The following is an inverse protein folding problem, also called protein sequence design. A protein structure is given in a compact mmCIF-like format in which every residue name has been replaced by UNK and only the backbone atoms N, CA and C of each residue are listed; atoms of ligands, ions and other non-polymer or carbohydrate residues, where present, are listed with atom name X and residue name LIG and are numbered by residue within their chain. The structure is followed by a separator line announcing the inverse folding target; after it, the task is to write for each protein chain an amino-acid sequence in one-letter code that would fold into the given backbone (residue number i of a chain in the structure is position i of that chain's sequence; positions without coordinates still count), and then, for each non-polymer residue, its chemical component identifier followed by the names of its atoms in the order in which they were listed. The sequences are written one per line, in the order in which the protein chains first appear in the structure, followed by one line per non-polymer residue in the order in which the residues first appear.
data_IF_118138948246
#
_entry.id   IF_118138948246
#
_cell.length_a   1.000
_cell.length_b   1.000
_cell.length_c   1.000
_cell.angle_alpha   90.00
_cell.angle_beta   90.00
_cell.angle_gamma   90.00
#
_symmetry.space_group_name_H-M   'P 1'
#
loop_
_entity.id
_entity.type
_entity.pdbx_description
1 polymer ?
#
# COMPACT_ATOMS: atom_id res chain seq x y z
N UNK A 1 3.15 19.24 -5.62
CA UNK A 1 2.62 17.82 -6.49
C UNK A 1 1.88 17.13 -5.07
N UNK A 2 0.67 17.06 -4.83
CA UNK A 2 0.35 17.07 -3.65
C UNK A 2 -0.13 15.35 -3.72
N UNK A 3 -0.66 15.16 -5.09
CA UNK A 3 -1.14 13.42 -5.15
C UNK A 3 -1.11 13.00 -6.52
N UNK A 4 -0.86 11.70 -6.45
CA UNK A 4 -0.74 11.34 -8.04
C UNK A 4 -1.96 10.08 -7.75
N UNK A 5 -2.69 10.12 -8.85
CA UNK A 5 -3.56 8.80 -9.09
C UNK A 5 -3.26 7.91 -10.61
N UNK A 6 -2.72 6.55 -10.10
CA UNK A 6 -1.47 6.27 -11.55
C UNK A 6 -2.60 4.85 -11.72
N UNK A 7 -3.72 4.79 -11.37
CA UNK A 7 -4.86 3.43 -10.99
C UNK A 7 -5.17 3.10 -12.98
N UNK A 8 -5.20 2.31 -13.25
CA UNK A 8 -6.08 1.36 -14.06
C UNK A 8 -5.18 1.87 -15.10
N UNK A 9 -3.86 1.48 -14.78
CA UNK A 9 -3.07 1.24 -15.67
C UNK A 9 -2.63 -0.31 -16.30
N UNK A 10 -0.91 -0.03 -16.73
CA UNK A 10 -0.55 -1.21 -17.05
C UNK A 10 0.86 -1.83 -16.31
N UNK A 11 1.33 -0.77 -14.81
CA UNK A 11 2.22 -0.93 -14.11
C UNK A 11 2.56 -2.41 -13.52
N UNK A 12 3.74 -2.64 -14.35
CA UNK A 12 4.43 -4.04 -13.15
C UNK A 12 4.66 -4.34 -11.96
N UNK A 13 5.06 -2.70 -11.55
CA UNK A 13 6.03 -2.18 -10.64
C UNK A 13 5.28 -0.66 -9.99
N UNK A 14 5.51 -0.53 -8.78
CA UNK A 14 4.91 0.87 -8.57
C UNK A 14 6.01 2.22 -8.99
N UNK A 15 5.55 3.48 -10.10
CA UNK A 15 6.76 4.30 -10.35
C UNK A 15 7.54 4.98 -9.49
N UNK A 16 8.33 4.82 -9.40
CA UNK A 16 8.98 5.88 -8.47
C UNK A 16 9.26 7.34 -8.77
N UNK A 17 9.04 7.37 -9.46
CA UNK A 17 9.37 9.03 -10.02
C UNK A 17 8.60 9.93 -9.20
N UNK A 18 7.55 9.26 -8.82
CA UNK A 18 6.60 10.60 -8.42
C UNK A 18 7.09 10.42 -6.88
N UNK A 19 7.59 9.26 -5.96
CA UNK A 19 8.53 9.53 -4.92
C UNK A 19 8.91 10.49 -4.68
N UNK A 20 9.67 11.30 -5.40
CA UNK A 20 11.08 12.02 -5.20
C UNK A 20 10.57 13.12 -4.79
N UNK A 21 9.32 13.59 -5.40
CA UNK A 21 8.68 15.10 -4.96
C UNK A 21 7.95 15.17 -3.46
N UNK A 22 8.90 16.11 -2.99
CA UNK A 22 8.71 16.32 -1.46
C UNK A 22 7.77 16.21 -0.84
N UNK A 23 6.53 17.07 -1.34
CA UNK A 23 5.02 17.47 -1.39
C UNK A 23 4.41 16.46 -1.45
N UNK A 24 4.97 15.29 -2.00
CA UNK A 24 3.45 14.10 -2.64
C UNK A 24 2.50 13.85 -1.25
N UNK A 25 1.89 13.71 -1.43
CA UNK A 25 1.03 13.17 0.26
C UNK A 25 -0.42 12.42 0.37
N UNK A 26 -0.38 12.27 -1.01
CA UNK A 26 -1.07 11.32 -1.87
C UNK A 26 -0.89 10.66 -2.98
N UNK A 27 -0.79 8.76 -2.53
CA UNK A 27 -0.53 8.43 -4.18
C UNK A 27 -0.96 6.84 -4.25
N UNK A 28 -2.02 7.36 -5.07
CA UNK A 28 -2.88 5.98 -5.66
C UNK A 28 -2.17 5.16 -6.97
N UNK A 29 -1.82 3.82 -7.11
CA UNK A 29 -1.78 2.74 -8.27
C UNK A 29 -2.61 1.74 -8.10
N UNK A 30 -3.68 2.02 -8.27
CA UNK A 30 -4.63 0.96 -8.26
C UNK A 30 -4.88 0.22 -9.49
N UNK A 31 -5.48 -0.83 -9.31
CA UNK A 31 -5.76 -1.87 -10.52
C UNK A 31 -4.84 -1.87 -11.48
N UNK A 32 -3.97 -2.11 -11.84
CA UNK A 32 -2.89 -2.64 -12.85
C UNK A 32 -3.34 -3.93 -13.54
N UNK A 33 -3.87 -3.82 -14.82
CA UNK A 33 -4.56 -4.56 -14.88
C UNK A 33 -4.13 -4.95 -16.54
N UNK A 34 -4.00 -5.95 -17.52
CA UNK A 34 -3.68 -5.94 -18.68
C UNK A 34 -5.11 -6.49 -19.36
N UNK A 35 -5.57 -6.34 -20.89
CA UNK A 35 -6.32 -6.29 -21.54
C UNK A 35 -7.51 -7.16 -20.95
N UNK A 36 -7.02 -8.41 -20.67
CA UNK A 36 -7.66 -9.67 -20.11
C UNK A 36 -8.11 -9.66 -18.78
N UNK A 37 -7.79 -8.69 -18.21
CA UNK A 37 -7.72 -8.42 -16.77
C UNK A 37 -7.07 -8.95 -15.89
N UNK A 38 -5.81 -9.51 -16.43
CA UNK A 38 -4.75 -10.38 -15.68
C UNK A 38 -4.06 -8.75 -14.86
N UNK A 39 -3.77 -9.55 -13.47
CA UNK A 39 -3.58 -8.47 -12.55
C UNK A 39 -1.76 -8.40 -13.12
N UNK A 40 -1.12 -6.99 -13.10
CA UNK A 40 0.28 -6.77 -13.46
C UNK A 40 1.41 -6.50 -12.03
N UNK A 41 0.67 -5.80 -11.54
CA UNK A 41 1.25 -5.27 -10.15
C UNK A 41 1.81 -6.09 -8.96
N UNK A 42 2.91 -6.45 -9.10
CA UNK A 42 3.49 -7.40 -8.05
C UNK A 42 4.59 -7.35 -7.33
N UNK A 43 4.90 -6.55 -7.54
CA UNK A 43 6.42 -6.07 -6.49
C UNK A 43 6.33 -4.56 -5.76
N UNK A 44 6.22 -4.54 -4.51
CA UNK A 44 6.50 -3.30 -3.59
C UNK A 44 7.37 -2.54 -3.56
N UNK A 45 7.11 -1.01 -3.65
CA UNK A 45 8.33 -0.45 -4.15
C UNK A 45 9.18 -0.54 -2.83
N UNK A 46 10.33 -0.12 -3.08
CA UNK A 46 11.31 -0.32 -1.70
C UNK A 46 11.92 0.74 -1.21
N UNK A 47 11.57 2.18 -1.40
CA UNK A 47 11.63 3.61 -1.16
C UNK A 47 10.73 3.79 -0.30
N UNK A 48 9.50 3.69 -0.27
CA UNK A 48 8.07 4.74 0.89
C UNK A 48 8.82 5.16 1.56
N UNK A 49 9.77 4.42 2.35
CA UNK A 49 10.69 5.32 3.44
C UNK A 49 11.44 6.92 3.45
N UNK A 50 11.53 6.65 1.66
CA UNK A 50 12.30 8.36 1.00
C UNK A 50 11.48 9.01 0.84
N UNK A 51 10.08 9.07 0.99
CA UNK A 51 8.33 10.39 0.67
C UNK A 51 8.12 10.66 2.04
N UNK A 52 8.89 11.77 2.59
CA UNK A 52 8.48 11.98 3.77
C UNK A 52 7.51 12.96 4.06
N UNK A 53 6.26 13.09 2.80
CA UNK A 53 5.43 13.93 3.23
C UNK A 53 3.99 12.97 2.65
N UNK A 54 4.52 11.71 2.13
CA UNK A 54 3.26 10.46 2.43
C UNK A 54 2.68 10.12 3.06
N UNK A 55 1.52 10.58 3.20
CA UNK A 55 0.69 10.13 4.37
C UNK A 55 -0.89 8.93 3.77
N UNK A 56 -1.29 8.87 2.39
CA UNK A 56 -1.94 8.04 1.69
C UNK A 56 -1.45 7.24 0.52
N UNK A 57 -1.42 5.88 0.58
CA UNK A 57 -0.92 4.85 -0.17
C UNK A 57 -1.97 4.01 -0.20
N UNK A 58 -2.47 4.31 -1.69
CA UNK A 58 -3.34 3.09 -2.29
C UNK A 58 -3.36 2.57 -3.26
N UNK A 59 -2.94 0.95 -3.05
CA UNK A 59 -2.95 0.19 -4.17
C UNK A 59 -3.52 -1.32 -4.29
N UNK A 60 -4.94 -0.75 -3.89
CA UNK A 60 -5.78 -1.67 -3.86
C UNK A 60 -5.85 -2.55 -5.23
N UNK A 61 -6.33 -3.54 -5.32
CA UNK A 61 -6.89 -4.12 -6.67
C UNK A 61 -5.83 -4.63 -7.72
N UNK A 62 -4.22 -5.01 -7.19
CA UNK A 62 -3.32 -5.18 -7.47
C UNK A 62 -2.91 -6.79 -7.42
N UNK A 63 -1.92 -7.68 -7.59
CA UNK A 63 -1.32 -8.78 -7.01
C UNK A 63 0.23 -9.09 -6.29
N UNK A 64 0.38 -7.79 -5.60
CA UNK A 64 1.21 -7.62 -4.28
C UNK A 64 1.12 -9.02 -3.41
N UNK A 65 2.72 -9.22 -3.36
CA UNK A 65 2.72 -10.63 -2.49
C UNK A 65 3.87 -10.42 -1.69
N UNK A 66 4.83 -10.73 -0.99
CA UNK A 66 5.46 -10.90 -0.15
C UNK A 66 5.97 -9.19 0.29
N UNK A 67 5.70 -8.39 1.32
CA UNK A 67 6.42 -7.48 1.40
C UNK A 67 7.40 -7.53 2.61
N UNK A 68 8.69 -7.03 2.60
CA UNK A 68 9.12 -7.49 3.76
C UNK A 68 9.87 -6.09 3.98
N UNK A 69 9.29 -5.19 3.70
CA UNK A 69 9.98 -3.98 4.11
C UNK A 69 8.90 -3.28 5.54
N UNK A 70 9.71 -2.59 6.10
CA UNK A 70 8.85 -2.19 7.79
C UNK A 70 7.81 -1.55 7.31
N UNK A 71 6.66 -0.87 7.14
CA UNK A 71 5.63 -0.01 7.14
C UNK A 71 5.67 1.30 7.69
N UNK A 72 5.87 2.54 7.23
CA UNK A 72 6.02 3.78 7.72
C UNK A 72 4.78 4.28 8.59
N UNK A 73 4.78 4.40 9.87
CA UNK A 73 4.26 5.08 10.33
C UNK A 73 3.69 6.44 10.23
N UNK A 74 4.24 6.83 9.17
CA UNK A 74 3.89 8.32 8.65
C UNK A 74 2.48 8.18 7.71
N UNK A 75 2.35 7.32 7.10
CA UNK A 75 1.18 6.63 5.75
C UNK A 75 0.00 6.75 6.89
N UNK A 76 -1.05 7.05 7.09
CA UNK A 76 -1.87 6.82 7.88
C UNK A 76 -3.77 6.42 7.41
N UNK A 77 -2.91 7.03 5.43
CA UNK A 77 -4.52 5.87 5.24
C UNK A 77 -3.54 4.92 4.04
N UNK A 78 -3.59 3.78 4.53
CA UNK A 78 -2.90 2.17 3.64
C UNK A 78 -4.04 1.11 3.08
N UNK A 79 -4.29 1.70 2.18
CA UNK A 79 -5.36 0.57 1.01
C UNK A 79 -4.87 -0.69 0.61
N UNK A 80 -4.45 -1.78 0.77
CA UNK A 80 -3.84 -2.94 0.42
C UNK A 80 -5.18 -4.40 -0.51
N UNK A 81 -6.67 -3.43 0.15
CA UNK A 81 -7.44 -4.54 -0.52
C UNK A 81 -7.62 -4.82 -2.16
N UNK A 82 -8.44 -6.17 -1.86
CA UNK A 82 -7.94 -6.82 -2.97
C UNK A 82 -6.56 -7.05 -3.68
N UNK A 83 -5.43 -7.44 -2.97
CA UNK A 83 -4.31 -8.36 -3.41
C UNK A 83 -4.34 -9.54 -2.70
N UNK A 84 -5.05 -10.54 -3.15
CA UNK A 84 -4.99 -11.90 -2.74
C UNK A 84 -3.64 -12.34 -2.23
N UNK A 85 -2.66 -12.33 -2.56
CA UNK A 85 -1.77 -13.22 -2.27
C UNK A 85 -0.80 -12.38 -1.46
N UNK A 86 -1.37 -11.08 -0.68
CA UNK A 86 -0.31 -10.44 -0.30
C UNK A 86 -0.05 -10.55 1.27
N UNK A 87 1.61 -10.98 1.90
CA UNK A 87 1.69 -10.95 3.15
C UNK A 87 2.21 -9.58 3.78
N UNK A 88 2.16 -9.53 4.92
CA UNK A 88 2.97 -8.34 5.18
C UNK A 88 2.56 -8.41 7.03
N UNK A 89 3.66 -7.96 7.75
CA UNK A 89 4.36 -7.59 9.16
C UNK A 89 3.49 -5.87 9.72
N UNK A 90 2.55 -6.13 10.48
CA UNK A 90 1.93 -4.59 10.74
C UNK A 90 2.29 -4.33 12.43
N UNK A 91 3.47 -4.57 12.99
CA UNK A 91 3.62 -4.99 13.95
C UNK A 91 3.88 -3.05 14.63
N UNK A 92 4.72 -2.64 13.80
CA UNK A 92 5.35 -1.11 14.21
C UNK A 92 4.00 -0.05 14.06
N UNK A 93 3.19 -0.44 13.15
CA UNK A 93 1.34 0.55 13.33
C UNK A 93 0.50 0.08 14.11
N UNK A 94 0.43 -1.53 14.80
CA UNK A 94 -0.52 -1.89 15.28
C UNK A 94 -1.42 -0.69 16.38
N UNK A 95 -0.10 -0.38 17.49
CA UNK A 95 -1.17 0.83 18.25
C UNK A 95 -1.53 1.85 17.53
N UNK A 96 -1.07 2.30 16.14
CA UNK A 96 -1.84 3.41 15.58
C UNK A 96 -3.60 2.49 15.92
N UNK A 97 -3.38 1.71 14.64
CA UNK A 97 -4.80 1.18 14.31
C UNK A 97 -5.61 0.50 15.48
N UNK A 98 -4.73 0.59 16.21
CA UNK A 98 -5.52 0.09 17.97
C UNK A 98 -6.48 1.82 18.17
N UNK A 99 -5.69 2.49 18.22
CA UNK A 99 -6.13 4.34 18.62
C UNK A 99 -6.90 5.07 18.01
N UNK A 100 -7.04 4.15 16.20
CA UNK A 100 -7.88 4.89 15.37
C UNK A 100 -7.60 6.38 14.90
N UNK A 101 -5.66 5.71 14.83
CA UNK A 101 -5.05 6.75 14.24
C UNK A 101 -4.20 6.38 13.31
N UNK A 102 -4.67 5.18 12.39
CA UNK A 102 -4.04 4.60 11.45
C UNK A 102 -5.43 3.93 10.79
N UNK A 103 -5.60 4.11 9.15
CA UNK A 103 -6.78 3.50 8.64
C UNK A 103 -5.83 2.20 7.61
N UNK A 104 -6.26 1.09 7.94
CA UNK A 104 -6.11 0.44 6.90
C UNK A 104 -7.21 -0.48 6.01
N UNK A 105 -7.01 -0.12 5.50
CA UNK A 105 -8.28 -0.48 4.08
C UNK A 105 -7.39 -2.04 3.46
N UNK A 106 -8.85 -3.18 3.90
CA UNK A 106 -7.77 -4.34 4.10
C UNK A 106 -9.22 -5.55 3.73
N UNK A 107 -8.82 -6.70 3.49
CA UNK A 107 -9.49 -7.90 3.36
C UNK A 107 -9.28 -8.76 4.21
N UNK A 108 -10.41 -9.58 5.22
CA UNK A 108 -9.98 -10.39 6.50
C UNK A 108 -8.92 -11.81 5.91
N UNK A 109 -8.89 -12.23 4.71
CA UNK A 109 -8.40 -13.33 4.48
C UNK A 109 -6.93 -13.09 4.19
N UNK A 110 -6.49 -11.85 3.82
CA UNK A 110 -5.56 -11.64 3.49
C UNK A 110 -4.08 -11.74 4.58
N UNK A 111 -3.13 -12.12 4.72
CA UNK A 111 -2.07 -12.65 5.51
C UNK A 111 -1.62 -11.70 5.93
N UNK A 112 -2.01 -10.36 7.42
CA UNK A 112 -1.88 -9.59 8.12
C UNK A 112 -1.44 -10.21 9.14
N UNK A 113 -0.08 -9.72 9.70
CA UNK A 113 0.71 -10.19 10.43
C UNK A 113 0.99 -9.49 11.58
N UNK A 114 1.35 -9.88 12.70
CA UNK A 114 2.18 -8.45 13.51
C UNK A 114 0.75 -7.77 14.52
N UNK A 115 -0.22 -7.77 13.77
CA UNK A 115 -1.26 -7.08 14.81
C UNK A 115 -3.12 -8.17 14.88
N UNK A 116 -3.06 -8.58 16.36
CA UNK A 116 -3.92 -9.37 15.95
C UNK A 116 -4.54 -9.00 16.43
N UNK A 117 -5.07 -7.42 16.97
CA UNK A 117 -6.34 -6.85 17.14
C UNK A 117 -7.12 -7.03 15.85
N UNK A 118 -6.22 -6.48 14.34
CA UNK A 118 -7.09 -6.67 13.23
C UNK A 118 -8.14 -8.11 13.28
N UNK A 119 -8.13 -9.47 13.78
CA UNK A 119 -8.54 -10.71 14.01
C UNK A 119 -9.71 -10.89 14.68
N UNK A 120 -9.64 -9.79 15.47
CA UNK A 120 -11.14 -9.92 16.70
C UNK A 120 -12.19 -9.79 15.86
#
# INVERSE_FOLDING_TARGET
LYGVDLSNNRFTEVPTGPMDAATLTVYAVRNQRDENGNRLLRKWPGNLGLCPSLRQFCIGGNDLRKISDTISSAIIVFEIKDNPNISLNLSNVCDLIKEGRYLLIYDPEQDIRGCDYLKE
#
